data_IF_893331516257
#
_entry.id   IF_893331516257
#
_cell.length_a   1.000
_cell.length_b   1.000
_cell.length_c   1.000
_cell.angle_alpha   90.00
_cell.angle_beta   90.00
_cell.angle_gamma   90.00
#
_symmetry.space_group_name_H-M   'P 1'
#
loop_
_entity.id
_entity.type
_entity.pdbx_description
1 polymer ?
#
# COMPACT_ATOMS: atom_id res chain seq x y z
N UNK A 1 -3.69 -12.39 -11.80
CA UNK A 1 -3.38 -14.15 -11.78
C UNK A 1 -2.90 -14.59 -12.70
N UNK A 2 -2.51 -15.01 -14.19
CA UNK A 2 -1.53 -15.27 -14.51
C UNK A 2 -0.29 -14.68 -14.45
N UNK A 3 0.39 -13.42 -14.43
CA UNK A 3 1.10 -12.84 -13.84
C UNK A 3 1.79 -13.95 -12.73
N UNK A 4 1.20 -14.05 -11.62
CA UNK A 4 1.86 -14.54 -10.71
C UNK A 4 1.86 -16.26 -10.55
N UNK A 5 1.69 -16.71 -11.59
CA UNK A 5 1.61 -18.21 -11.47
C UNK A 5 -0.06 -18.76 -10.49
N UNK A 6 -1.00 -17.95 -10.30
CA UNK A 6 -2.28 -18.01 -9.44
C UNK A 6 -3.10 -19.17 -9.13
N UNK A 7 -3.32 -19.88 -8.56
CA UNK A 7 -4.03 -21.43 -8.95
C UNK A 7 -4.84 -21.30 -7.72
N UNK A 8 -6.19 -21.58 -8.34
CA UNK A 8 -7.50 -21.75 -7.47
C UNK A 8 -7.25 -22.85 -6.26
N UNK A 9 -6.78 -23.98 -6.53
CA UNK A 9 -6.47 -24.98 -5.41
C UNK A 9 -5.45 -24.41 -4.34
N UNK A 10 -4.81 -23.30 -4.58
CA UNK A 10 -3.61 -23.06 -3.49
C UNK A 10 -4.12 -22.31 -2.15
N UNK A 11 -5.32 -21.98 -1.81
CA UNK A 11 -5.91 -21.27 -0.79
C UNK A 11 -4.61 -19.34 -1.25
N UNK A 12 -4.33 -18.97 -2.18
CA UNK A 12 -3.81 -18.07 -2.26
C UNK A 12 -4.68 -16.29 -3.15
N UNK A 13 -3.69 -15.30 -2.19
CA UNK A 13 -4.44 -13.99 -2.47
C UNK A 13 -3.60 -13.40 -3.31
N UNK A 14 -4.62 -12.41 -4.20
CA UNK A 14 -3.46 -11.28 -4.71
C UNK A 14 -4.38 -9.79 -4.83
N UNK A 15 -3.64 -9.14 -4.22
CA UNK A 15 -4.22 -7.94 -4.23
C UNK A 15 -3.32 -6.70 -4.53
N UNK A 16 -3.79 -5.94 -6.08
CA UNK A 16 -3.10 -4.91 -6.56
C UNK A 16 -3.63 -3.90 -5.79
N UNK A 17 -3.03 -2.91 -5.81
CA UNK A 17 -2.95 -1.34 -5.03
C UNK A 17 -3.12 -0.25 -5.87
N UNK A 18 -4.15 0.18 -6.23
CA UNK A 18 -4.00 1.46 -6.82
C UNK A 18 -5.14 2.53 -6.72
N UNK A 19 -5.33 3.34 -7.57
CA UNK A 19 -6.81 3.76 -7.17
C UNK A 19 -7.87 3.48 -6.82
N UNK A 20 -7.92 2.23 -7.06
CA UNK A 20 -8.91 0.94 -6.46
C UNK A 20 -7.76 -0.02 -5.89
N UNK A 21 -8.77 -0.74 -5.06
CA UNK A 21 -7.83 -2.06 -4.84
C UNK A 21 -8.66 -3.23 -5.01
N UNK A 22 -8.02 -3.54 -6.49
CA UNK A 22 -8.52 -5.38 -6.96
C UNK A 22 -7.68 -6.14 -6.49
N UNK A 23 -8.82 -7.22 -5.71
CA UNK A 23 -8.48 -8.25 -5.42
C UNK A 23 -9.00 -9.43 -5.94
N UNK A 24 -7.92 -10.53 -5.66
CA UNK A 24 -8.60 -12.08 -6.39
C UNK A 24 -8.35 -13.07 -4.74
N UNK A 25 -8.97 -13.60 -4.80
CA UNK A 25 -8.85 -15.19 -3.97
C UNK A 25 -9.16 -16.19 -4.37
N UNK A 26 -8.22 -16.90 -4.74
CA UNK A 26 -8.22 -18.87 -5.16
C UNK A 26 -9.03 -19.04 -3.60
N UNK A 27 -9.88 -19.73 -3.85
CA UNK A 27 -11.04 -20.56 -2.86
C UNK A 27 -11.40 -22.15 -3.52
N UNK A 28 -10.53 -22.79 -3.44
CA UNK A 28 -10.92 -24.07 -4.12
C UNK A 28 -10.71 -24.67 -5.62
N UNK A 29 -11.95 -24.52 -6.32
CA UNK A 29 -11.98 -24.41 -7.50
C UNK A 29 -11.96 -23.47 -8.05
N UNK A 30 -12.36 -22.46 -7.63
CA UNK A 30 -12.60 -21.08 -8.52
C UNK A 30 -12.25 -20.19 -7.39
N UNK A 31 -11.99 -18.58 -8.09
CA UNK A 31 -11.98 -17.33 -8.29
C UNK A 31 -12.95 -16.11 -7.40
N UNK A 32 -12.49 -15.90 -6.02
CA UNK A 32 -13.34 -14.80 -6.16
C UNK A 32 -12.56 -13.76 -6.48
N UNK A 33 -13.34 -12.50 -6.56
CA UNK A 33 -12.88 -11.36 -7.50
C UNK A 33 -13.37 -10.00 -6.21
N UNK A 34 -12.95 -8.94 -6.39
CA UNK A 34 -13.44 -8.06 -5.35
C UNK A 34 -12.94 -6.37 -5.84
N UNK A 35 -13.70 -5.61 -6.02
CA UNK A 35 -12.49 -4.28 -6.20
C UNK A 35 -12.94 -3.29 -5.07
N UNK A 36 -12.25 -2.20 -4.61
CA UNK A 36 -12.70 -1.31 -3.82
C UNK A 36 -12.26 -0.15 -4.10
N UNK A 37 -13.15 1.25 -4.22
CA UNK A 37 -12.35 2.32 -4.40
C UNK A 37 -11.72 3.01 -3.66
N UNK A 38 -10.44 2.81 -2.98
CA UNK A 38 -9.17 3.24 -2.33
C UNK A 38 -9.02 4.81 -2.66
N UNK A 39 -9.32 5.17 -3.60
CA UNK A 39 -8.72 6.62 -3.35
C UNK A 39 -7.05 6.47 -4.09
N UNK A 40 -6.88 7.70 -4.52
CA UNK A 40 -5.58 8.10 -5.47
C UNK A 40 -4.49 8.38 -4.31
N UNK A 41 -4.70 8.01 -2.52
CA UNK A 41 -3.51 9.03 -1.80
C UNK A 41 -2.58 7.80 -1.75
N UNK A 42 -2.37 6.52 -2.45
CA UNK A 42 -1.30 5.63 -2.61
C UNK A 42 -0.37 5.95 -4.21
N UNK A 43 -1.10 6.51 -4.65
CA UNK A 43 -0.71 7.09 -5.96
C UNK A 43 0.27 8.79 -5.55
N UNK A 44 -0.38 9.45 -4.35
CA UNK A 44 0.08 10.58 -4.42
C UNK A 44 -0.86 11.58 -4.32
N UNK A 45 -1.91 11.14 -5.01
CA UNK A 45 -3.68 11.88 -5.19
C UNK A 45 -3.99 12.31 -4.21
N UNK A 46 -4.36 13.56 -3.52
CA UNK A 46 -5.00 13.97 -2.71
C UNK A 46 -4.50 13.57 -1.43
N UNK A 47 -2.64 13.99 -1.47
CA UNK A 47 -1.84 14.53 -0.18
C UNK A 47 -1.20 15.29 -0.67
N UNK A 48 -1.29 16.77 0.51
CA UNK A 48 -0.48 17.59 -0.07
C UNK A 48 0.87 17.81 -0.73
N UNK A 49 1.32 16.69 0.20
CA UNK A 49 2.55 17.19 -0.35
C UNK A 49 2.94 16.02 -1.38
N UNK A 50 1.28 15.05 -1.96
CA UNK A 50 1.86 13.70 -2.71
C UNK A 50 2.50 14.11 -4.59
N UNK A 51 3.18 12.92 -4.81
CA UNK A 51 3.59 12.71 -6.03
C UNK A 51 3.83 11.69 -6.57
N UNK A 52 3.82 11.52 -8.10
CA UNK A 52 4.34 10.66 -8.45
C UNK A 52 5.59 9.92 -8.21
N UNK A 53 5.85 8.56 -8.20
CA UNK A 53 7.25 8.16 -8.13
C UNK A 53 8.18 8.66 -8.87
N UNK A 54 8.46 9.53 -9.13
CA UNK A 54 9.83 10.08 -9.91
C UNK A 54 11.09 11.00 -9.52
N UNK A 55 12.02 11.12 -9.64
CA UNK A 55 13.21 11.30 -9.04
C UNK A 55 12.70 12.79 -8.30
N UNK A 56 13.25 12.99 -7.24
CA UNK A 56 13.66 13.69 -6.27
C UNK A 56 12.30 13.78 -4.71
N UNK A 57 11.01 12.68 -5.45
CA UNK A 57 10.38 12.17 -4.82
C UNK A 57 10.86 11.10 -3.25
N UNK A 58 10.55 11.90 -2.24
CA UNK A 58 10.79 10.98 -0.91
C UNK A 58 9.83 9.57 -1.33
N UNK A 59 10.62 8.26 -1.14
CA UNK A 59 10.56 7.32 -1.47
C UNK A 59 10.51 5.98 0.22
N UNK A 60 11.52 6.56 1.14
CA UNK A 60 11.58 6.01 1.77
C UNK A 60 11.94 7.01 3.44
N UNK A 61 11.48 7.05 4.40
CA UNK A 61 11.43 7.47 5.66
C UNK A 61 11.58 6.38 7.25
N UNK A 62 12.70 7.69 7.89
CA UNK A 62 12.98 7.04 9.30
C UNK A 62 12.83 7.92 10.25
N UNK A 63 12.12 8.15 11.61
CA UNK A 63 11.99 8.97 12.47
C UNK A 63 12.66 8.68 13.73
N UNK A 64 13.84 9.43 14.09
CA UNK A 64 14.60 9.30 15.24
C UNK A 64 14.12 10.57 16.06
N UNK A 65 13.67 9.80 17.40
CA UNK A 65 13.39 10.66 18.30
C UNK A 65 11.90 11.07 17.82
N UNK A 66 11.61 12.26 18.25
CA UNK A 66 10.13 12.63 18.38
C UNK A 66 10.33 14.05 17.29
N UNK A 67 11.54 14.57 16.35
CA UNK A 67 11.42 15.80 15.47
C UNK A 67 12.34 15.51 14.24
N UNK A 68 13.59 14.13 14.01
CA UNK A 68 14.14 13.81 13.53
C UNK A 68 13.89 13.20 11.62
N UNK A 69 13.29 13.55 11.36
CA UNK A 69 12.83 12.62 10.00
C UNK A 69 14.24 12.92 8.99
N UNK A 70 14.43 11.49 8.87
CA UNK A 70 15.68 11.06 7.68
C UNK A 70 14.39 10.37 6.85
N UNK A 71 15.16 11.21 5.39
CA UNK A 71 14.39 10.80 3.77
C UNK A 71 15.20 10.45 3.49
N UNK A 72 15.22 9.24 2.08
CA UNK A 72 15.76 9.20 1.29
C UNK A 72 14.79 9.45 -0.30
N UNK A 73 15.87 10.00 -1.01
CA UNK A 73 14.42 10.38 -2.49
C UNK A 73 14.88 9.38 -3.79
N UNK A 74 14.26 9.38 -4.47
CA UNK A 74 14.12 8.35 -5.45
C UNK A 74 15.39 9.33 -6.57
N UNK A 75 16.49 8.59 -6.92
CA UNK A 75 17.27 9.20 -7.82
C UNK A 75 18.83 9.72 -6.73
N UNK A 76 18.04 10.19 -5.58
CA UNK A 76 19.26 10.68 -4.87
C UNK A 76 18.92 12.54 -4.90
N UNK A 77 17.86 12.96 -5.60
CA UNK A 77 17.69 14.51 -5.64
C UNK A 77 16.90 15.41 -4.64
N UNK A 78 16.93 15.88 -4.74
CA UNK A 78 16.51 17.43 -3.57
C UNK A 78 15.13 16.64 -3.32
N UNK A 79 14.35 16.82 -2.33
CA UNK A 79 12.98 16.30 -1.96
C UNK A 79 12.35 17.53 -2.56
N UNK A 80 10.84 16.91 -3.03
CA UNK A 80 10.26 17.59 -3.46
C UNK A 80 8.88 17.44 -3.25
N UNK A 81 8.64 16.36 -2.76
CA UNK A 81 7.23 15.54 -2.20
C UNK A 81 7.32 13.76 -1.71
N UNK A 82 6.35 13.72 -1.53
CA UNK A 82 6.08 12.44 -1.06
C UNK A 82 5.83 11.33 -2.19
N UNK A 83 6.55 9.98 -2.48
CA UNK A 83 5.59 9.15 -3.11
C UNK A 83 4.52 8.10 -2.11
N UNK A 84 3.83 6.96 -3.03
CA UNK A 84 3.35 6.13 -1.81
C UNK A 84 3.81 5.51 -1.25
N UNK A 85 5.21 5.11 -1.27
CA UNK A 85 6.21 4.91 -0.53
C UNK A 85 6.69 5.45 0.53
N UNK A 86 6.90 6.31 0.33
CA UNK A 86 7.04 7.66 1.37
C UNK A 86 6.02 8.04 1.85
N UNK A 87 4.45 7.68 1.56
CA UNK A 87 3.63 8.30 2.31
C UNK A 87 3.52 7.20 3.81
N UNK A 88 3.38 5.72 3.25
CA UNK A 88 3.29 4.58 4.24
C UNK A 88 4.09 4.61 5.11
N UNK A 89 5.43 5.08 4.60
CA UNK A 89 6.50 5.22 5.68
C UNK A 89 6.43 6.03 6.59
N UNK A 90 6.29 7.56 6.29
CA UNK A 90 5.95 8.43 7.36
C UNK A 90 4.53 8.29 8.44
N UNK A 91 3.96 7.39 7.70
CA UNK A 91 2.09 7.44 8.28
C UNK A 91 2.72 6.49 9.57
N UNK A 92 3.65 5.07 9.15
CA UNK A 92 3.78 4.33 10.26
C UNK A 92 5.02 4.98 11.17
N UNK A 93 6.16 5.98 10.57
CA UNK A 93 6.77 6.53 11.60
C UNK A 93 5.89 7.49 12.71
N UNK A 94 5.05 7.87 12.20
CA UNK A 94 4.28 8.55 13.31
C UNK A 94 3.28 8.09 14.09
N UNK A 95 2.83 6.82 13.51
CA UNK A 95 1.98 5.83 14.10
C UNK A 95 2.64 5.68 15.85
N UNK A 96 3.94 4.85 15.13
CA UNK A 96 5.05 4.16 15.87
C UNK A 96 5.74 5.16 16.83
N UNK A 97 6.04 6.19 16.47
CA UNK A 97 6.17 7.32 17.60
C UNK A 97 5.36 8.08 18.60
N UNK A 98 3.74 7.98 18.25
CA UNK A 98 3.09 8.16 18.72
C UNK A 98 2.90 9.62 18.79
N UNK A 99 3.43 10.24 17.78
CA UNK A 99 2.85 11.05 16.94
C UNK A 99 1.52 11.90 16.58
N UNK A 100 1.09 10.34 15.69
CA UNK A 100 -0.50 10.30 15.48
C UNK A 100 -0.80 9.33 16.61
N UNK A 101 -2.17 9.67 16.59
CA UNK A 101 -3.00 8.40 18.33
C UNK A 101 -3.78 7.60 17.39
N UNK A 102 -4.14 6.68 17.95
CA UNK A 102 -5.16 5.41 17.82
C UNK A 102 -6.11 5.81 17.05
N UNK A 103 -6.23 6.81 17.25
CA UNK A 103 -7.72 7.79 16.44
C UNK A 103 -7.59 8.20 14.95
N UNK A 104 -5.99 8.39 14.79
CA UNK A 104 -5.46 9.24 13.90
C UNK A 104 -5.61 10.72 13.59
N UNK A 105 -5.13 11.37 14.82
CA UNK A 105 -5.25 12.53 15.32
C UNK A 105 -3.34 12.84 15.25
N UNK A 106 -3.14 13.77 14.66
CA UNK A 106 -1.99 14.50 14.84
C UNK A 106 -1.72 15.15 16.29
N UNK A 107 -0.47 14.92 17.03
CA UNK A 107 -0.76 15.45 17.89
C UNK A 107 0.34 16.60 17.93
N UNK A 108 0.12 17.91 19.37
CA UNK A 108 0.85 18.94 19.20
C UNK A 108 1.95 18.75 19.29
N UNK A 109 3.05 20.00 18.92
CA UNK A 109 2.41 21.13 18.06
C UNK A 109 2.46 21.18 16.63
N UNK A 110 2.17 19.76 16.19
CA UNK A 110 2.23 19.69 14.67
C UNK A 110 0.90 19.55 14.02
N UNK A 111 -0.36 20.13 15.21
CA UNK A 111 -1.79 19.42 14.21
C UNK A 111 -1.96 20.79 13.34
N UNK A 112 -1.77 21.94 13.61
CA UNK A 112 -2.16 23.03 12.59
C UNK A 112 -1.38 22.69 11.57
N UNK A 113 0.14 22.77 11.63
CA UNK A 113 0.85 22.99 10.14
C UNK A 113 1.18 21.47 9.53
N UNK A 114 0.98 20.61 10.65
CA UNK A 114 1.41 19.36 10.00
C UNK A 114 2.99 19.14 10.54
N UNK A 115 3.06 17.58 10.57
CA UNK A 115 4.45 17.07 10.62
C UNK A 115 5.39 17.57 9.89
N UNK A 116 6.71 18.34 9.77
CA UNK A 116 7.72 18.17 8.98
C UNK A 116 8.95 17.30 8.49
N UNK A 117 8.02 16.85 7.51
CA UNK A 117 8.86 15.59 6.87
C UNK A 117 10.20 16.12 6.35
N UNK A 118 10.29 16.74 5.64
CA UNK A 118 11.31 18.22 5.47
C UNK A 118 11.17 19.31 5.48
N UNK A 119 12.17 20.09 6.94
CA UNK A 119 11.34 21.46 7.69
C UNK A 119 11.90 22.09 6.65
N UNK A 120 10.55 23.07 6.51
CA UNK A 120 10.31 24.15 5.71
C UNK A 120 9.93 23.74 4.12
N UNK A 121 9.94 22.41 3.78
CA UNK A 121 9.35 22.42 2.40
C UNK A 121 8.58 21.58 2.31
N UNK A 122 8.31 20.36 3.29
CA UNK A 122 7.27 19.04 3.09
C UNK A 122 6.83 18.77 4.75
N UNK A 123 5.46 19.01 4.86
CA UNK A 123 4.81 18.67 5.74
C UNK A 123 3.97 17.92 5.44
N UNK A 124 3.55 16.99 6.56
CA UNK A 124 2.46 15.60 6.57
C UNK A 124 1.67 16.22 7.36
N UNK A 125 0.31 16.82 7.14
CA UNK A 125 -0.84 17.14 7.57
C UNK A 125 -1.78 16.36 7.99
N UNK A 126 -3.09 16.88 8.90
CA UNK A 126 -3.80 15.90 9.67
C UNK A 126 -4.91 15.40 8.32
N UNK A 127 -4.92 16.49 7.39
CA UNK A 127 -6.18 16.03 6.10
C UNK A 127 -4.63 14.88 5.13
N UNK A 128 -4.03 14.85 5.07
CA UNK A 128 -2.95 13.55 4.55
C UNK A 128 -3.19 12.81 5.65
N UNK A 129 -3.53 12.67 6.52
CA UNK A 129 -3.35 11.30 7.56
C UNK A 129 -5.21 10.97 7.39
N UNK A 130 -5.63 11.51 7.37
CA UNK A 130 -7.40 11.52 6.84
C UNK A 130 -7.39 10.47 5.12
N UNK A 131 -6.75 11.14 4.53
CA UNK A 131 -6.53 10.19 3.54
C UNK A 131 -6.34 8.96 3.24
N UNK A 132 -4.77 8.49 3.69
CA UNK A 132 -4.31 7.59 4.50
C UNK A 132 -5.76 6.63 5.20
N UNK A 133 -5.61 7.11 6.53
CA UNK A 133 -7.08 6.15 7.05
C UNK A 133 -7.70 5.88 5.86
N UNK A 134 -8.97 6.59 4.92
CA UNK A 134 -9.42 6.11 4.21
C UNK A 134 -9.10 4.97 3.18
N UNK A 135 -8.05 5.53 2.68
CA UNK A 135 -7.50 4.42 1.50
C UNK A 135 -7.61 3.16 2.27
N UNK A 136 -6.59 3.29 3.26
CA UNK A 136 -6.06 1.89 4.06
C UNK A 136 -7.39 0.99 4.56
N UNK A 137 -8.55 1.90 5.21
CA UNK A 137 -9.60 1.23 5.25
C UNK A 137 -10.45 0.74 4.17
N UNK A 138 -11.03 1.52 3.04
CA UNK A 138 -11.25 0.54 2.30
C UNK A 138 -10.46 -0.85 1.68
N UNK A 139 -9.16 -0.53 1.58
CA UNK A 139 -8.69 -1.89 1.22
C UNK A 139 -8.65 -3.26 2.09
N UNK A 140 -8.75 -2.76 3.55
CA UNK A 140 -8.56 -3.63 4.52
C UNK A 140 -10.03 -4.52 4.66
N UNK A 141 -11.02 -3.42 4.24
CA UNK A 141 -12.41 -3.86 4.47
C UNK A 141 -12.66 -4.94 3.77
N UNK A 142 -12.42 -4.87 2.29
CA UNK A 142 -12.94 -5.28 0.93
C UNK A 142 -12.07 -7.00 1.24
N UNK A 143 -10.66 -6.81 1.68
CA UNK A 143 -10.03 -8.16 1.92
C UNK A 143 -10.83 -8.40 3.21
N UNK A 144 -11.29 -8.30 3.99
CA UNK A 144 -12.36 -8.81 5.23
C UNK A 144 -13.01 -9.54 4.52
N UNK A 145 -14.42 -8.37 3.94
CA UNK A 145 -15.25 -8.97 3.64
C UNK A 145 -14.55 -10.03 2.47
N UNK A 146 -14.20 -10.30 1.17
CA UNK A 146 -13.71 -11.28 0.87
C UNK A 146 -13.52 -12.62 1.60
N UNK A 147 -12.79 -12.56 2.62
CA UNK A 147 -12.52 -13.86 3.30
C UNK A 147 -13.31 -14.32 3.75
N UNK A 148 -14.24 -13.35 4.49
CA UNK A 148 -15.30 -13.73 5.44
C UNK A 148 -16.79 -14.13 4.25
N UNK A 149 -16.78 -13.81 3.25
CA UNK A 149 -17.45 -14.20 1.72
C UNK A 149 -17.51 -15.99 1.72
N UNK A 150 -16.04 -16.27 1.54
CA UNK A 150 -15.78 -17.54 1.83
C UNK A 150 -15.52 -18.66 2.46
N UNK A 151 -15.56 -18.06 3.77
CA UNK A 151 -15.26 -18.88 4.59
C UNK A 151 -14.08 -18.73 4.94
N UNK A 152 -13.32 -18.32 4.71
CA UNK A 152 -11.32 -18.45 4.76
C UNK A 152 -11.20 -17.46 5.94
N UNK A 153 -10.16 -18.02 6.89
CA UNK A 153 -8.95 -17.41 7.42
C UNK A 153 -7.97 -17.02 7.20
N UNK A 154 -7.21 -15.73 8.02
CA UNK A 154 -6.51 -15.21 7.59
C UNK A 154 -5.25 -16.48 7.32
N UNK A 155 -5.36 -17.28 8.24
CA UNK A 155 -3.97 -18.32 8.75
C UNK A 155 -3.97 -19.75 7.51
N UNK A 156 -5.42 -19.82 6.83
CA UNK A 156 -5.60 -20.86 5.65
C UNK A 156 -5.01 -20.22 4.41
N UNK A 157 -4.54 -19.02 4.30
CA UNK A 157 -4.04 -17.89 3.23
C UNK A 157 -2.91 -18.67 3.08
N UNK A 158 -2.40 -18.92 2.51
CA UNK A 158 -0.77 -19.47 1.81
C UNK A 158 0.58 -18.39 1.52
N UNK A 159 -0.14 -17.70 0.40
CA UNK A 159 0.53 -16.39 -0.15
C UNK A 159 -0.35 -15.02 0.13
N UNK A 160 -0.06 -13.88 -0.13
CA UNK A 160 -0.41 -12.75 -0.99
C UNK A 160 0.67 -12.41 -1.66
N UNK A 161 0.00 -11.94 -2.88
CA UNK A 161 1.07 -11.51 -3.73
C UNK A 161 0.16 -9.84 -3.82
N UNK A 162 1.13 -9.15 -3.53
CA UNK A 162 0.98 -7.20 -3.48
C UNK A 162 1.67 -7.10 -5.03
N UNK A 163 0.57 -6.23 -5.53
CA UNK A 163 0.53 -5.92 -6.43
C UNK A 163 0.68 -4.58 -7.07
N UNK A 164 0.53 -3.32 -7.90
CA UNK A 164 0.68 -2.25 -8.00
C UNK A 164 1.61 -1.31 -8.32
N UNK A 165 1.39 -0.07 -8.45
CA UNK A 165 2.57 0.44 -9.11
C UNK A 165 3.61 1.09 -7.99
N UNK A 166 3.57 0.61 -6.93
CA UNK A 166 4.51 0.87 -6.10
C UNK A 166 5.13 -0.27 -5.04
N UNK A 167 4.33 -1.57 -5.54
CA UNK A 167 4.17 -3.13 -4.39
C UNK A 167 5.90 -3.27 -4.58
N UNK A 168 6.29 -3.18 -5.37
CA UNK A 168 7.92 -3.65 -5.48
C UNK A 168 8.89 -2.50 -4.24
N UNK A 169 8.21 -1.29 -4.41
CA UNK A 169 8.95 -0.64 -3.32
C UNK A 169 8.86 -0.92 -1.74
N UNK A 170 7.10 -1.29 -1.73
CA UNK A 170 6.34 -1.08 -0.81
C UNK A 170 7.16 -2.39 0.75
N UNK A 171 7.51 -1.28 1.84
CA UNK A 171 7.61 -1.97 2.94
C UNK A 171 6.32 -2.56 3.44
N UNK A 172 6.46 -3.98 3.87
CA UNK A 172 5.37 -4.62 4.05
C UNK A 172 5.25 -4.78 5.23
N UNK A 173 5.99 -4.39 6.43
CA UNK A 173 5.95 -4.41 7.70
C UNK A 173 5.60 -3.13 8.56
N UNK A 174 5.67 -2.49 7.09
CA UNK A 174 4.70 -0.71 7.41
C UNK A 174 3.66 -1.09 6.95
N UNK A 175 3.43 -1.68 6.02
CA UNK A 175 1.83 -1.65 6.10
C UNK A 175 1.11 -2.01 7.02
N UNK A 176 1.76 -3.61 7.24
CA UNK A 176 0.90 -4.09 8.15
C UNK A 176 0.61 -3.07 9.46
N UNK A 177 1.85 -2.51 9.99
CA UNK A 177 1.86 -1.77 11.05
C UNK A 177 1.02 -0.48 11.05
N UNK A 178 0.46 0.12 9.29
CA UNK A 178 -0.87 1.32 9.73
C UNK A 178 -1.90 -0.07 9.30
N UNK A 179 -2.13 -0.90 9.63
CA UNK A 179 -3.09 -1.07 9.34
C UNK A 179 -3.58 -1.12 7.41
N UNK A 180 -2.72 -0.91 7.02
CA UNK A 180 -3.31 -1.28 5.26
C UNK A 180 -3.67 -2.62 5.01
N UNK A 181 -3.02 -3.86 5.56
CA UNK A 181 -2.75 -4.80 5.26
C UNK A 181 -3.13 -5.75 6.74
N UNK A 182 -4.12 -6.86 6.79
CA UNK A 182 -4.40 -7.44 7.96
C UNK A 182 -3.12 -7.94 8.63
N UNK A 183 -2.67 -7.80 10.03
CA UNK A 183 -1.88 -8.54 10.48
C UNK A 183 -1.83 -9.71 10.37
N UNK A 184 -3.05 -10.67 10.51
CA UNK A 184 -2.68 -12.31 10.38
C UNK A 184 -2.23 -12.55 8.64
N UNK A 185 -2.21 -12.09 8.22
CA UNK A 185 -1.59 -12.01 7.08
C UNK A 185 0.35 -11.45 6.83
N UNK A 186 0.81 -11.83 8.18
CA UNK A 186 2.37 -11.74 8.39
C UNK A 186 3.02 -12.35 8.16
N UNK A 187 4.52 -12.62 6.70
CA UNK A 187 5.16 -13.59 6.47
C UNK A 187 4.63 -14.08 5.38
N UNK A 188 3.01 -13.88 4.86
CA UNK A 188 2.88 -14.24 3.99
C UNK A 188 2.79 -13.47 2.62
N UNK A 189 3.49 -12.30 2.63
CA UNK A 189 3.27 -11.43 1.43
C UNK A 189 4.43 -11.29 0.86
N UNK A 190 4.00 -11.13 -0.56
CA UNK A 190 5.07 -11.13 -1.63
C UNK A 190 4.71 -9.99 -2.91
N UNK A 191 5.59 -9.44 -3.00
CA UNK A 191 5.55 -7.87 -4.01
C UNK A 191 6.41 -8.37 -5.14
N UNK A 192 5.19 -8.47 -6.47
CA UNK A 192 5.02 -9.02 -7.59
C UNK A 192 4.95 -7.55 -8.56
N UNK A 193 5.15 -6.42 -8.46
CA UNK A 193 5.03 -5.40 -9.22
C UNK A 193 3.96 -5.25 -9.81
N UNK A 194 4.07 -4.85 -11.40
CA UNK A 194 2.43 -4.65 -12.20
C UNK A 194 2.67 -5.69 -12.54
N UNK A 195 1.54 -6.74 -12.22
CA UNK A 195 0.86 -7.62 -12.60
C UNK A 195 -0.11 -7.86 -13.29
N UNK A 196 -0.59 -6.83 -13.59
CA UNK A 196 -1.89 -6.64 -14.59
C UNK A 196 -1.35 -6.46 -16.11
N UNK A 197 0.09 -5.76 -15.86
CA UNK A 197 0.71 -5.92 -16.91
C UNK A 197 1.39 -7.18 -17.67
N UNK A 198 2.21 -7.81 -16.57
CA UNK A 198 2.74 -9.45 -17.12
C UNK A 198 1.34 -10.21 -16.92
N UNK A 199 0.32 -9.92 -16.88
CA UNK A 199 -0.60 -11.07 -16.94
C UNK A 199 -1.52 -10.91 -18.70
N UNK A 200 -1.25 -9.40 -18.86
CA UNK A 200 -1.67 -8.86 -20.55
C UNK A 200 -1.12 -9.00 -21.63
N UNK A 201 0.60 -9.50 -21.28
CA UNK A 201 1.57 -9.78 -22.12
C UNK A 201 1.19 -11.33 -21.99
N UNK A 202 1.26 -12.08 -21.14
CA UNK A 202 1.33 -13.31 -21.03
C UNK A 202 -0.48 -14.60 -21.72
N UNK A 203 -1.24 -13.35 -21.53
CA UNK A 203 -2.64 -13.74 -22.73
C UNK A 203 -1.92 -13.19 -24.11
N UNK A 204 -1.37 -12.34 -24.54
CA UNK A 204 -1.18 -12.35 -25.50
C UNK A 204 -0.52 -13.07 -26.50
N UNK A 205 0.33 -13.83 -25.80
CA UNK A 205 1.40 -14.71 -26.21
C UNK A 205 0.95 -16.06 -26.31
N UNK A 206 0.02 -16.28 -25.27
CA UNK A 206 -0.56 -17.73 -25.61
C UNK A 206 -1.53 -17.86 -26.93
N UNK A 207 -2.05 -16.67 -27.07
CA UNK A 207 -3.30 -16.46 -27.98
C UNK A 207 -2.90 -16.77 -29.01
N UNK A 208 -1.55 -16.79 -29.68
CA UNK A 208 -0.41 -16.51 -30.88
C UNK A 208 -0.37 -18.32 -31.16
N UNK A 209 -0.21 -18.94 -29.71
CA UNK A 209 0.42 -20.17 -29.73
C UNK A 209 -1.01 -21.28 -30.23
N UNK A 210 -2.41 -20.88 -30.14
CA UNK A 210 -3.40 -21.60 -30.47
C UNK A 210 -3.73 -21.43 -31.65
N UNK A 211 -3.51 -20.68 -32.46
CA UNK A 211 -3.78 -20.37 -33.99
C UNK A 211 -2.68 -20.72 -34.87
#
# INVERSE_FOLDING_TARGET
>A
MMGCGMRPDKCEMLIDIGTNGEMVLAAGDHFLVSSVAAGPAFEGGNISCGMPGVPGAVCRAVLFGKNNMVTKTIGNKPAIGLCGTGIIDVMYELVRHHIVDTQGILGEPWFEKGFPVVPGKIYFTQEDIRQVQMAKAAICAGLEVLLQKSNISHEQIKKVYVAGGFGMGLDMEKALGIGLLPIGLRGKLTPVGNSALEGAARCLTHSKESS
#
